data_IF_699729439114
#
_entry.id   IF_699729439114
#
_cell.length_a   1.000
_cell.length_b   1.000
_cell.length_c   1.000
_cell.angle_alpha   90.00
_cell.angle_beta   90.00
_cell.angle_gamma   90.00
#
_symmetry.space_group_name_H-M   'P 1'
#
loop_
_entity.id
_entity.type
_entity.pdbx_description
1 polymer ?
#
# COMPACT_ATOMS: atom_id res chain seq x y z
N UNK A 1 -9.54 -19.36 7.17
CA UNK A 1 -7.91 -19.39 7.60
C UNK A 1 -7.57 -20.37 8.31
N UNK A 2 -6.67 -21.08 7.71
CA UNK A 2 -5.70 -22.04 8.41
C UNK A 2 -4.76 -21.74 9.33
N UNK A 3 -4.95 -21.75 10.66
CA UNK A 3 -3.94 -21.33 11.56
C UNK A 3 -2.35 -22.13 11.00
N UNK A 4 -2.56 -23.29 10.24
CA UNK A 4 -1.49 -23.87 9.82
C UNK A 4 -0.47 -23.82 8.65
N UNK A 5 -1.35 -22.56 8.05
CA UNK A 5 -0.45 -21.82 6.30
C UNK A 5 0.62 -22.08 6.56
N UNK A 6 1.04 -20.94 7.67
CA UNK A 6 2.69 -20.76 7.99
C UNK A 6 3.15 -21.93 7.74
N UNK A 7 3.03 -22.61 8.42
CA UNK A 7 3.83 -23.82 8.36
C UNK A 7 4.06 -24.35 7.15
N UNK A 8 3.22 -25.08 6.73
CA UNK A 8 2.99 -25.46 5.62
C UNK A 8 3.25 -24.95 4.04
N UNK A 9 3.44 -23.40 4.13
CA UNK A 9 4.42 -23.33 3.10
C UNK A 9 5.63 -23.02 3.16
N UNK A 10 6.26 -23.02 4.16
CA UNK A 10 7.28 -22.55 4.65
C UNK A 10 8.47 -23.73 3.88
N UNK A 11 8.09 -24.60 3.30
CA UNK A 11 9.04 -25.41 2.47
C UNK A 11 8.33 -25.26 0.98
N UNK A 12 7.42 -24.47 0.75
CA UNK A 12 7.08 -24.72 -1.21
C UNK A 12 7.75 -23.12 -1.20
N UNK A 13 8.46 -23.76 -2.55
CA UNK A 13 9.57 -22.66 -3.12
C UNK A 13 8.14 -21.84 -3.72
N UNK A 14 8.24 -20.48 -3.11
CA UNK A 14 7.54 -19.14 -4.05
C UNK A 14 8.21 -19.14 -5.57
N UNK A 15 7.29 -20.05 -5.94
CA UNK A 15 7.32 -19.66 -7.90
C UNK A 15 6.53 -18.63 -8.07
N UNK A 16 6.91 -17.64 -7.87
CA UNK A 16 6.43 -15.90 -8.04
C UNK A 16 5.15 -16.30 -9.73
N UNK A 17 3.93 -15.99 -9.63
CA UNK A 17 3.06 -16.20 -10.15
C UNK A 17 3.18 -14.78 -11.62
N UNK A 18 3.37 -14.97 -12.61
CA UNK A 18 3.16 -14.36 -13.67
C UNK A 18 2.14 -12.99 -13.22
N UNK A 19 1.15 -12.95 -12.46
CA UNK A 19 0.34 -12.28 -11.81
C UNK A 19 1.05 -11.55 -10.93
N UNK A 20 1.58 -12.12 -9.60
CA UNK A 20 3.00 -11.28 -8.77
C UNK A 20 3.98 -10.38 -9.16
N UNK A 21 4.28 -10.80 -10.31
CA UNK A 21 4.96 -10.02 -11.10
C UNK A 21 4.69 -8.89 -11.62
N UNK A 22 3.52 -8.70 -12.27
CA UNK A 22 2.68 -7.79 -12.77
C UNK A 22 1.92 -6.82 -11.84
N UNK A 23 1.72 -7.88 -10.69
CA UNK A 23 1.36 -6.42 -9.33
C UNK A 23 2.57 -6.37 -9.09
N UNK A 24 3.52 -6.55 -8.91
CA UNK A 24 4.54 -5.69 -8.18
C UNK A 24 5.21 -4.62 -8.96
N UNK A 25 5.12 -4.72 -10.66
CA UNK A 25 5.38 -3.41 -10.77
C UNK A 25 4.13 -2.42 -10.78
N UNK A 26 3.05 -2.68 -10.75
CA UNK A 26 1.54 -2.02 -11.00
C UNK A 26 1.99 -0.72 -9.58
N UNK A 27 2.16 -1.73 -8.48
CA UNK A 27 2.78 -1.12 -7.05
C UNK A 27 4.28 -0.29 -7.46
N UNK A 28 5.11 -0.35 -8.04
CA UNK A 28 6.17 0.25 -8.54
C UNK A 28 5.74 1.54 -8.88
N UNK A 29 5.02 1.51 -10.01
CA UNK A 29 4.35 2.65 -10.83
C UNK A 29 3.50 3.66 -9.98
N UNK A 30 2.80 2.96 -9.01
CA UNK A 30 1.93 3.78 -7.60
C UNK A 30 2.67 4.47 -6.90
N UNK A 31 3.31 3.88 -6.35
CA UNK A 31 4.78 4.48 -5.59
C UNK A 31 5.53 5.14 -6.06
N UNK A 32 6.03 5.27 -7.29
CA UNK A 32 6.68 6.08 -8.36
C UNK A 32 5.77 7.58 -8.41
N UNK A 33 5.04 7.45 -8.74
CA UNK A 33 3.93 8.49 -9.29
C UNK A 33 3.64 9.49 -8.11
N UNK A 34 3.78 8.41 -6.87
CA UNK A 34 3.18 9.30 -5.83
C UNK A 34 4.55 10.32 -5.17
N UNK A 35 5.49 9.25 -5.24
CA UNK A 35 7.01 10.10 -4.56
C UNK A 35 7.44 11.24 -5.71
N UNK A 36 6.87 11.09 -6.97
CA UNK A 36 7.23 12.62 -7.70
C UNK A 36 6.08 13.50 -7.29
N UNK A 37 5.39 13.36 -7.38
CA UNK A 37 4.59 14.68 -6.69
C UNK A 37 5.04 14.82 -5.19
N UNK A 38 5.48 14.27 -4.43
CA UNK A 38 6.00 14.62 -3.05
C UNK A 38 7.92 15.38 -3.78
N UNK A 39 8.07 15.48 -4.72
CA UNK A 39 9.37 15.36 -4.31
C UNK A 39 10.29 14.73 -4.23
N UNK A 40 10.00 13.33 -3.79
CA UNK A 40 11.09 12.20 -3.24
C UNK A 40 11.27 11.61 -4.27
N UNK A 41 12.45 11.13 -4.22
CA UNK A 41 13.28 10.14 -4.22
C UNK A 41 13.10 8.81 -4.84
N UNK A 42 13.33 8.59 -6.29
CA UNK A 42 12.49 7.28 -6.77
C UNK A 42 13.66 6.42 -7.39
N UNK A 43 14.73 6.34 -7.14
CA UNK A 43 15.61 5.19 -7.33
C UNK A 43 15.43 3.89 -7.27
N UNK A 44 14.60 3.28 -6.41
CA UNK A 44 14.44 1.84 -6.11
C UNK A 44 13.77 2.21 -6.92
N UNK A 45 11.98 2.38 -7.07
CA UNK A 45 10.66 2.39 -8.12
C UNK A 45 11.35 2.21 -9.59
N UNK A 46 12.45 2.65 -9.83
CA UNK A 46 12.88 2.87 -11.21
C UNK A 46 13.97 1.40 -11.55
N UNK A 47 14.00 1.24 -10.44
CA UNK A 47 15.34 -0.24 -10.74
C UNK A 47 14.17 -1.30 -11.16
N UNK A 48 13.33 -1.24 -10.19
CA UNK A 48 11.95 -2.32 -9.77
C UNK A 48 11.29 -2.31 -11.16
N UNK A 49 11.16 -1.25 -11.98
CA UNK A 49 10.32 -0.98 -12.99
C UNK A 49 10.90 -1.35 -14.30
N UNK A 50 12.58 -1.08 -14.39
CA UNK A 50 13.23 -1.43 -15.27
C UNK A 50 13.75 -3.06 -15.30
N UNK A 51 13.27 -3.39 -14.52
CA UNK A 51 13.34 -5.02 -14.49
C UNK A 51 12.50 -5.57 -14.86
N UNK A 52 10.93 -5.39 -14.83
CA UNK A 52 9.50 -5.84 -14.74
C UNK A 52 9.07 -5.27 -16.35
N UNK A 53 9.39 -4.07 -16.96
CA UNK A 53 8.79 -3.28 -17.33
C UNK A 53 8.63 -3.62 -18.80
N UNK A 54 9.68 -3.97 -19.33
CA UNK A 54 9.63 -4.90 -20.87
C UNK A 54 8.43 -6.04 -20.70
N UNK A 55 8.31 -6.66 -19.75
CA UNK A 55 7.88 -7.83 -19.68
C UNK A 55 6.06 -8.17 -19.56
N UNK A 56 5.90 -7.09 -18.80
CA UNK A 56 4.11 -7.04 -18.17
C UNK A 56 3.77 -5.22 -18.11
N UNK A 57 4.45 -4.67 -18.32
CA UNK A 57 3.71 -3.37 -19.09
C UNK A 57 2.49 -3.26 -19.94
N UNK A 58 1.61 -2.58 -19.53
CA UNK A 58 0.64 -2.42 -20.56
C UNK A 58 0.01 -0.45 -20.28
N UNK A 59 -0.63 -0.30 -21.49
CA UNK A 59 -2.13 0.54 -21.19
C UNK A 59 -2.25 1.31 -20.59
N UNK A 60 -3.20 -0.40 -19.97
CA UNK A 60 -4.23 -0.24 -18.78
C UNK A 60 -3.49 -0.21 -17.51
N UNK A 61 -2.24 -0.30 -17.46
CA UNK A 61 -1.95 0.02 -15.83
C UNK A 61 -1.04 1.63 -15.74
N UNK A 62 -0.70 2.25 -16.63
CA UNK A 62 -0.74 3.39 -16.43
C UNK A 62 -1.62 3.59 -16.35
N UNK A 63 -3.29 3.71 -16.91
CA UNK A 63 -4.35 3.95 -16.90
C UNK A 63 -4.93 3.85 -15.01
N UNK A 64 -4.79 2.90 -14.87
CA UNK A 64 -5.13 2.00 -13.16
C UNK A 64 -4.01 2.43 -11.82
N UNK A 65 -2.77 2.92 -12.59
CA UNK A 65 -2.19 3.48 -11.61
C UNK A 65 -2.15 5.05 -11.44
N UNK A 66 -2.64 5.42 -12.47
CA UNK A 66 -3.24 7.11 -12.55
C UNK A 66 -4.37 7.13 -11.96
N UNK A 67 -5.17 6.16 -11.70
CA UNK A 67 -6.65 5.88 -11.05
C UNK A 67 -6.22 6.26 -9.63
N UNK A 68 -5.18 5.39 -8.94
CA UNK A 68 -5.13 5.08 -7.95
C UNK A 68 -4.44 6.73 -7.39
N UNK A 69 -3.22 6.83 -8.01
CA UNK A 69 -2.47 8.45 -8.20
C UNK A 69 -3.76 9.01 -7.22
N UNK A 70 -4.70 9.22 -8.35
CA UNK A 70 -5.39 10.44 -8.28
C UNK A 70 -6.66 10.06 -7.30
N UNK A 71 -7.00 9.19 -7.01
CA UNK A 71 -7.92 9.24 -5.41
C UNK A 71 -6.95 9.18 -4.24
N UNK A 72 -5.69 8.54 -4.47
CA UNK A 72 -4.73 9.31 -3.01
C UNK A 72 -4.24 10.68 -3.03
N UNK A 73 -4.22 10.88 -3.67
CA UNK A 73 -4.36 12.80 -4.25
C UNK A 73 -5.39 13.36 -3.23
N UNK A 74 -6.50 13.36 -4.04
CA UNK A 74 -7.67 13.69 -3.82
C UNK A 74 -7.92 13.85 -2.32
N UNK A 75 -7.81 12.53 -1.26
CA UNK A 75 -7.73 12.21 -0.44
C UNK A 75 -6.66 13.23 0.06
N UNK A 76 -5.80 12.97 -0.18
CA UNK A 76 -4.41 13.96 0.48
C UNK A 76 -4.79 15.26 0.62
N UNK A 77 -5.61 15.76 -0.69
CA UNK A 77 -6.05 17.41 -0.81
C UNK A 77 -7.30 18.04 -0.06
N UNK A 78 -7.79 16.53 0.15
CA UNK A 78 -8.92 16.77 1.27
C UNK A 78 -8.43 16.98 2.56
N UNK A 79 -7.94 16.06 3.23
CA UNK A 79 -7.40 16.41 4.16
C UNK A 79 -6.37 17.85 4.78
N UNK A 80 -5.50 18.24 3.50
CA UNK A 80 -5.24 19.10 3.50
C UNK A 80 -5.87 20.62 3.97
N UNK A 81 -6.82 20.39 3.51
CA UNK A 81 -7.95 21.56 3.21
C UNK A 81 -8.57 21.91 4.54
N UNK A 82 -8.24 20.36 5.62
CA UNK A 82 -8.51 20.72 6.69
C UNK A 82 -7.57 20.80 7.62
N UNK A 83 -6.36 20.20 7.46
CA UNK A 83 -4.70 21.17 8.36
C UNK A 83 -4.01 21.17 7.40
N UNK A 84 -3.09 22.10 7.87
CA UNK A 84 -1.99 22.20 7.21
C UNK A 84 -0.77 21.34 7.61
N UNK A 85 -0.71 20.48 8.36
CA UNK A 85 0.09 19.23 8.56
C UNK A 85 -0.30 18.35 8.43
N UNK A 86 -1.44 18.08 7.46
CA UNK A 86 -1.49 16.92 7.01
C UNK A 86 -0.20 16.07 5.91
N UNK A 87 0.18 14.63 6.24
CA UNK A 87 0.98 13.98 6.15
C UNK A 87 0.79 13.23 4.67
N UNK A 88 1.36 12.56 3.47
CA UNK A 88 1.43 11.62 2.75
C UNK A 88 2.58 10.71 2.30
N UNK A 89 2.54 10.08 3.46
CA UNK A 89 3.80 8.86 3.16
C UNK A 89 3.58 8.04 2.55
N UNK A 90 4.27 7.23 1.60
CA UNK A 90 4.48 6.39 0.25
C UNK A 90 5.40 5.01 0.87
N UNK A 91 4.95 3.97 0.71
CA UNK A 91 5.71 2.77 0.81
C UNK A 91 6.92 2.60 2.20
N UNK A 92 5.29 2.96 2.95
CA UNK A 92 5.55 2.59 4.24
C UNK A 92 5.96 1.36 5.05
N UNK A 93 7.22 1.12 5.28
CA UNK A 93 7.64 -0.28 6.37
C UNK A 93 7.55 -0.22 7.45
N UNK A 94 6.06 -1.41 8.06
CA UNK A 94 5.41 -1.73 9.37
C UNK A 94 6.51 -3.15 9.92
N UNK A 95 6.47 -2.18 11.02
CA UNK A 95 6.75 -3.50 11.82
C UNK A 95 5.47 -4.09 12.60
N UNK A 96 5.08 -5.21 12.78
CA UNK A 96 4.52 -5.65 13.99
C UNK A 96 4.80 -6.89 14.24
N UNK A 97 5.82 -7.00 14.45
CA UNK A 97 6.54 -8.55 15.05
C UNK A 97 6.02 -8.52 16.83
N UNK A 98 5.42 -7.23 17.16
CA UNK A 98 4.82 -7.12 18.74
C UNK A 98 3.16 -8.03 18.74
N UNK A 99 2.51 -7.96 17.38
CA UNK A 99 1.37 -8.90 17.29
C UNK A 99 1.62 -10.30 16.84
N UNK A 100 2.53 -10.52 15.69
CA UNK A 100 3.22 -11.77 15.22
C UNK A 100 4.22 -11.72 14.97
N UNK A 101 5.09 -13.08 15.41
CA UNK A 101 6.68 -12.65 15.67
C UNK A 101 7.33 -12.64 14.27
N UNK A 102 8.14 -11.98 13.93
CA UNK A 102 9.19 -11.48 12.60
C UNK A 102 7.95 -11.36 11.43
N UNK A 103 6.89 -10.45 11.73
CA UNK A 103 5.83 -10.36 10.89
C UNK A 103 6.11 -8.85 10.88
N UNK A 104 6.49 -8.35 9.51
CA UNK A 104 6.36 -7.12 8.75
C UNK A 104 5.49 -7.11 7.71
N UNK A 105 5.46 -5.71 6.65
CA UNK A 105 5.01 -5.59 5.76
C UNK A 105 5.45 -4.05 5.19
N UNK A 106 5.04 -3.90 4.13
CA UNK A 106 4.96 -2.27 3.51
C UNK A 106 3.47 -2.07 3.23
N UNK A 107 3.46 -1.06 3.81
CA UNK A 107 1.82 0.21 3.16
C UNK A 107 2.11 1.13 2.30
N UNK A 108 1.10 1.22 1.29
CA UNK A 108 1.45 1.89 -0.41
C UNK A 108 1.02 3.06 -0.40
N UNK A 109 0.58 3.44 1.32
CA UNK A 109 0.07 4.81 1.45
C UNK A 109 -0.63 5.40 2.36
N UNK A 110 -0.17 6.09 3.06
CA UNK A 110 -0.68 6.46 4.37
C UNK A 110 -1.04 7.86 4.30
N UNK A 111 -2.20 8.43 4.84
CA UNK A 111 -2.51 9.76 4.83
C UNK A 111 -2.60 10.29 6.50
N UNK A 112 -1.70 11.21 7.06
CA UNK A 112 -2.32 11.44 8.57
C UNK A 112 -2.65 12.77 8.42
N UNK A 113 -3.60 13.03 9.16
CA UNK A 113 -4.19 14.59 9.29
C UNK A 113 -5.51 14.62 10.29
N UNK A 114 -5.14 15.50 11.71
CA UNK A 114 -6.10 15.77 12.67
C UNK A 114 -6.84 14.79 13.39
N UNK A 115 -5.48 14.07 13.80
CA UNK A 115 -5.84 12.96 14.70
C UNK A 115 -6.42 11.76 13.64
N UNK A 116 -6.78 11.51 12.76
CA UNK A 116 -7.08 10.65 11.63
C UNK A 116 -5.83 10.04 10.87
N UNK A 117 -5.85 8.77 10.99
CA UNK A 117 -4.90 8.05 10.01
C UNK A 117 -5.61 7.45 8.94
N UNK A 118 -5.06 7.39 7.76
CA UNK A 118 -5.83 6.74 6.52
C UNK A 118 -4.63 5.48 5.93
N UNK A 119 -5.12 4.36 5.99
CA UNK A 119 -4.09 3.58 5.60
C UNK A 119 -5.05 3.21 4.10
N UNK A 120 -4.06 2.98 3.19
CA UNK A 120 -4.31 2.92 1.79
C UNK A 120 -3.60 1.87 1.24
N UNK A 121 -4.01 0.72 0.48
CA UNK A 121 -3.90 -0.44 -0.58
C UNK A 121 -4.44 -0.50 -1.83
N UNK A 122 -3.58 -0.78 -2.34
CA UNK A 122 -3.26 -1.06 -4.12
C UNK A 122 -3.86 -2.14 -4.25
N UNK A 123 -5.08 -2.87 -5.20
CA UNK A 123 -4.98 -4.10 -5.81
C UNK A 123 -5.20 -4.01 -6.56
N UNK A 124 -3.73 -4.38 -7.80
CA UNK A 124 -4.13 -4.61 -9.29
C UNK A 124 -4.93 -5.56 -9.91
N UNK A 125 -4.84 -7.03 -8.79
CA UNK A 125 -5.54 -8.23 -9.70
C UNK A 125 -6.94 -8.05 -9.64
N UNK A 126 -7.39 -8.91 -11.15
CA UNK A 126 -8.98 -8.44 -11.31
C UNK A 126 -9.45 -9.89 -11.05
N UNK A 127 -10.60 -9.98 -10.74
CA UNK A 127 -11.60 -11.02 -10.55
C UNK A 127 -12.63 -10.91 -9.39
N UNK A 128 -11.76 -10.44 -8.51
CA UNK A 128 -12.42 -11.26 -7.19
C UNK A 128 -12.19 -9.41 -6.13
N UNK A 129 -12.79 -9.23 -6.02
CA UNK A 129 -13.62 -7.87 -5.21
C UNK A 129 -12.82 -7.68 -3.80
N UNK A 130 -11.89 -7.20 -3.43
CA UNK A 130 -11.04 -7.14 -1.85
C UNK A 130 -11.83 -5.98 -1.30
N UNK A 131 -12.29 -6.45 -0.11
CA UNK A 131 -13.15 -5.81 0.97
C UNK A 131 -12.15 -5.06 1.73
N UNK A 132 -12.30 -3.78 2.53
CA UNK A 132 -11.53 -3.49 3.48
C UNK A 132 -11.84 -3.54 4.70
N UNK A 133 -13.14 -4.14 4.70
CA UNK A 133 -14.17 -4.61 5.88
C UNK A 133 -13.74 -5.88 6.37
N UNK A 134 -13.12 -5.85 7.71
CA UNK A 134 -12.76 -7.19 8.40
C UNK A 134 -11.71 -7.38 7.60
N UNK A 135 -11.06 -6.77 6.74
CA UNK A 135 -9.36 -7.78 6.07
C UNK A 135 -8.18 -7.75 6.96
N UNK A 136 -8.07 -8.65 7.38
CA UNK A 136 -6.87 -9.30 8.43
C UNK A 136 -5.57 -8.39 7.82
N UNK A 137 -5.22 -8.34 6.75
CA UNK A 137 -4.20 -7.33 6.00
C UNK A 137 -3.99 -6.52 6.25
N UNK A 138 -5.22 -5.06 6.28
CA UNK A 138 -5.63 -4.08 6.29
C UNK A 138 -5.43 -3.77 7.45
N UNK A 139 -6.36 -4.61 8.55
CA UNK A 139 -5.93 -4.42 10.29
C UNK A 139 -4.86 -4.81 10.68
N UNK A 140 -4.07 -5.40 9.80
CA UNK A 140 -2.87 -5.67 10.49
C UNK A 140 -1.61 -4.26 10.12
N UNK A 141 -1.46 -4.08 9.19
CA UNK A 141 -1.01 -2.83 8.82
C UNK A 141 -1.96 -1.14 9.34
N UNK A 142 -2.75 -0.92 9.99
CA UNK A 142 -3.60 -0.39 10.11
C UNK A 142 -2.76 -0.51 11.97
N UNK A 143 -2.62 -1.53 12.56
CA UNK A 143 -1.96 -1.59 14.34
C UNK A 143 -0.31 -1.50 14.12
N UNK A 144 -0.06 -2.38 13.07
CA UNK A 144 1.78 -1.69 12.37
C UNK A 144 1.96 -0.05 12.18
N UNK A 145 1.00 0.94 11.58
CA UNK A 145 1.27 2.17 11.57
C UNK A 145 0.63 3.14 12.31
N UNK A 146 0.12 2.50 13.33
CA UNK A 146 -1.05 3.14 14.65
C UNK A 146 0.46 3.00 15.43
N UNK A 147 1.16 2.38 15.71
CA UNK A 147 2.09 1.80 16.40
C UNK A 147 3.52 2.77 16.35
N UNK A 148 3.54 3.20 15.05
CA UNK A 148 4.86 3.82 14.63
C UNK A 148 4.87 4.87 14.44
N UNK A 149 3.14 5.76 14.77
CA UNK A 149 2.82 7.38 14.31
C UNK A 149 1.79 7.76 15.34
N UNK A 150 1.32 7.23 16.29
CA UNK A 150 0.49 7.59 16.94
C UNK A 150 1.61 8.11 18.32
N UNK A 151 2.50 7.93 18.41
CA UNK A 151 3.48 9.33 19.70
C UNK A 151 3.48 10.26 19.24
N UNK A 152 3.39 10.71 18.38
CA UNK A 152 3.81 11.67 17.02
C UNK A 152 2.35 12.40 16.87
N UNK A 153 1.32 11.86 16.18
CA UNK A 153 0.45 12.45 15.79
C UNK A 153 -1.03 12.41 16.50
N UNK A 154 -1.31 11.81 17.73
CA UNK A 154 -2.38 11.58 19.00
C UNK A 154 -3.39 11.02 17.93
N UNK A 155 -2.82 10.25 17.12
CA UNK A 155 -4.02 9.42 16.42
C UNK A 155 -5.56 8.37 17.22
N UNK A 156 -6.49 9.28 17.27
CA UNK A 156 -7.56 9.04 17.48
C UNK A 156 -8.77 8.44 16.60
N UNK A 157 -8.77 8.19 15.24
CA UNK A 157 -9.15 7.18 14.29
C UNK A 157 -8.37 6.81 13.44
N UNK A 158 -8.60 5.48 12.64
CA UNK A 158 -7.80 4.96 12.03
C UNK A 158 -8.99 4.85 10.45
N UNK A 159 -8.72 4.90 9.49
CA UNK A 159 -9.56 4.16 7.64
C UNK A 159 -8.55 3.67 7.44
N UNK A 160 -9.34 2.26 6.72
CA UNK A 160 -9.01 1.76 6.05
C UNK A 160 -9.43 1.56 4.29
N UNK A 161 -8.74 1.75 3.83
CA UNK A 161 -9.32 2.11 2.38
C UNK A 161 -8.74 1.16 1.34
N UNK A 162 -9.01 0.57 0.08
CA UNK A 162 -8.58 -0.52 -0.56
C UNK A 162 -9.20 0.03 -2.08
N UNK A 163 -7.91 0.01 -3.15
CA UNK A 163 -8.17 1.10 -3.89
C UNK A 163 -7.76 -0.49 -4.78
N UNK A 164 -8.80 -0.77 -5.84
CA UNK A 164 -8.55 -1.98 -6.92
C UNK A 164 -9.33 -1.16 -8.37
N UNK A 165 -8.68 -0.56 -9.20
CA UNK A 165 -9.15 -0.10 -10.37
C UNK A 165 -10.02 -1.20 -11.36
N UNK A 166 -9.84 -2.71 -11.22
CA UNK A 166 -9.99 -3.51 -12.03
C UNK A 166 -11.20 -3.93 -11.94
N UNK A 167 -11.90 -3.45 -11.15
CA UNK A 167 -13.36 -3.99 -10.89
C UNK A 167 -14.42 -3.19 -10.21
#
# INVERSE_FOLDING_TARGET
>A
NCTAAPLLEKDVEDKGSTFAEEGTLAHAYCAKKLKEFLGLAVDEEKAEIAQLDEQYHSGEMDEFTDTYKTIVLEKFNAARAKTKDAQLLVEVKLDFSHYVPDAFGTSDAIIIADGVMEVIDFKYGKGVKVSAVENPQMMIYALGAWDLFNFEYDIRKVRMTIVQPRI
#
